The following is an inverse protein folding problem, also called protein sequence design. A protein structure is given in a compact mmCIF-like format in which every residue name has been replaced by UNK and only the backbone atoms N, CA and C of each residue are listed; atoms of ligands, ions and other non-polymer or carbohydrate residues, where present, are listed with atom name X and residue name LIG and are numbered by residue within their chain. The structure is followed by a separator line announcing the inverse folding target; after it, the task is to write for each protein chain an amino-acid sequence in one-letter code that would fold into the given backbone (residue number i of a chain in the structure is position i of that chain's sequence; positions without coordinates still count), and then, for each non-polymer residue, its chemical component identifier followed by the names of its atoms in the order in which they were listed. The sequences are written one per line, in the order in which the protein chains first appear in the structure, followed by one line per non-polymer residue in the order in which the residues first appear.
data_IF_301694381078
#
_entry.id   IF_301694381078
#
_cell.length_a   1.000
_cell.length_b   1.000
_cell.length_c   1.000
_cell.angle_alpha   90.00
_cell.angle_beta   90.00
_cell.angle_gamma   90.00
#
_symmetry.space_group_name_H-M   'P 1'
#
loop_
_entity.id
_entity.type
_entity.pdbx_description
1 polymer ?
#
# COMPACT_ATOMS: atom_id res chain seq x y z
N UNK A 1 -0.26 22.98 15.44
CA UNK A 1 0.12 22.23 14.28
C UNK A 1 1.13 23.03 13.03
N UNK A 2 2.02 23.01 13.02
CA UNK A 2 2.98 24.01 12.23
C UNK A 2 2.19 23.86 10.46
N UNK A 3 2.14 25.12 9.62
CA UNK A 3 1.58 24.93 8.13
C UNK A 3 2.73 23.75 7.28
N UNK A 4 3.98 23.54 7.83
CA UNK A 4 4.77 22.71 7.41
C UNK A 4 4.25 21.52 7.79
N UNK A 5 3.85 20.51 8.64
CA UNK A 5 3.09 19.33 8.88
C UNK A 5 1.96 19.45 8.39
N UNK A 6 1.11 19.93 7.74
CA UNK A 6 -0.02 20.29 7.10
C UNK A 6 0.54 19.55 5.63
N UNK A 7 1.09 20.35 4.90
CA UNK A 7 2.15 20.15 3.71
C UNK A 7 2.79 19.17 3.56
N UNK A 8 3.25 18.64 4.41
CA UNK A 8 3.89 17.12 4.69
C UNK A 8 2.89 15.91 4.53
N UNK A 9 1.92 16.07 5.55
CA UNK A 9 1.15 15.17 5.05
C UNK A 9 -0.18 15.33 3.87
N UNK A 10 -0.04 15.83 3.17
CA UNK A 10 -0.84 15.97 2.33
C UNK A 10 0.03 15.31 0.88
N UNK A 11 1.12 16.35 0.69
CA UNK A 11 1.99 14.98 0.25
C UNK A 11 2.25 13.85 0.15
N UNK A 12 2.61 13.44 1.76
CA UNK A 12 2.35 12.45 1.72
C UNK A 12 0.97 11.12 1.34
N UNK A 13 -0.11 11.85 1.81
CA UNK A 13 -0.85 11.04 1.15
C UNK A 13 -1.75 10.71 -0.40
N UNK A 14 -0.99 12.33 -1.00
CA UNK A 14 -1.54 11.84 -2.39
C UNK A 14 -0.40 10.59 -3.05
N UNK A 15 1.08 10.73 -2.63
CA UNK A 15 1.69 9.96 -2.81
C UNK A 15 1.63 8.46 -2.63
N UNK A 16 1.31 8.70 -1.28
CA UNK A 16 0.72 7.13 -0.60
C UNK A 16 -0.56 6.29 -1.48
N UNK A 17 -1.27 7.58 -2.09
CA UNK A 17 -2.73 7.19 -2.63
C UNK A 17 -1.84 5.88 -4.31
N UNK A 18 -0.86 7.27 -4.76
CA UNK A 18 -0.73 7.12 -6.27
C UNK A 18 0.09 5.42 -6.46
N UNK A 19 1.06 5.24 -5.28
CA UNK A 19 1.72 3.55 -5.20
C UNK A 19 0.80 3.04 -4.97
N UNK A 20 -0.25 3.26 -4.00
CA UNK A 20 -0.98 2.05 -3.34
C UNK A 20 -1.61 1.77 -4.46
N UNK A 21 -2.08 2.64 -5.74
CA UNK A 21 -2.71 2.42 -6.53
C UNK A 21 -2.42 1.51 -8.00
N UNK A 22 -0.80 1.77 -8.04
CA UNK A 22 -0.11 1.54 -8.89
C UNK A 22 0.17 -0.08 -8.89
N UNK A 23 0.38 -0.71 -7.42
CA UNK A 23 0.92 -1.63 -6.52
C UNK A 23 -0.25 -2.72 -6.76
N UNK A 24 -1.41 -2.05 -6.08
CA UNK A 24 -2.80 -2.86 -6.35
C UNK A 24 -2.96 -3.40 -7.61
N UNK A 25 -3.08 -2.64 -8.86
CA UNK A 25 -2.87 -2.69 -10.22
C UNK A 25 -2.07 -3.68 -10.18
N UNK A 26 -1.00 -3.68 -10.00
CA UNK A 26 -0.13 -4.66 -10.59
C UNK A 26 -0.08 -5.82 -9.73
N UNK A 27 -0.47 -6.26 -8.45
CA UNK A 27 -0.12 -7.16 -7.80
C UNK A 27 -1.37 -8.03 -8.23
N UNK A 28 -2.59 -7.26 -8.36
CA UNK A 28 -3.90 -7.80 -8.85
C UNK A 28 -3.59 -8.45 -10.20
N UNK A 29 -3.11 -8.05 -10.83
CA UNK A 29 -2.78 -8.39 -12.29
C UNK A 29 -2.02 -9.55 -12.36
N UNK A 30 -0.80 -9.80 -11.58
CA UNK A 30 0.20 -10.59 -11.65
C UNK A 30 -0.61 -12.04 -10.85
N UNK A 31 -1.92 -11.95 -9.99
CA UNK A 31 -2.88 -12.90 -9.18
C UNK A 31 -3.73 -13.54 -10.08
N UNK A 32 -4.42 -12.49 -10.83
CA UNK A 32 -4.98 -12.88 -12.47
C UNK A 32 -4.03 -14.33 -13.17
N UNK A 33 -3.62 -13.36 -13.72
CA UNK A 33 -2.34 -14.17 -14.76
C UNK A 33 -1.56 -15.71 -14.27
N UNK A 34 -1.49 -15.88 -12.98
CA UNK A 34 -1.00 -16.94 -12.12
C UNK A 34 -2.22 -17.98 -11.60
N UNK A 35 -3.34 -17.28 -11.60
CA UNK A 35 -4.30 -18.33 -11.40
C UNK A 35 -4.96 -19.12 -12.77
N UNK A 36 -4.60 -18.31 -13.57
CA UNK A 36 -5.14 -18.80 -15.46
C UNK A 36 -4.90 -19.46 -15.82
N UNK A 37 -2.66 -19.64 -15.29
CA UNK A 37 -2.13 -20.15 -15.65
C UNK A 37 -1.36 -21.61 -14.25
N UNK A 38 -2.56 -21.93 -13.99
CA UNK A 38 -2.62 -22.87 -12.82
C UNK A 38 -0.75 -22.92 -12.44
N UNK A 39 -0.85 -21.74 -12.23
CA UNK A 39 0.86 -21.69 -11.73
C UNK A 39 1.06 -22.15 -9.91
N UNK A 40 2.14 -23.13 -9.74
CA UNK A 40 2.53 -23.07 -8.16
C UNK A 40 2.48 -21.88 -7.52
N UNK A 41 3.26 -21.06 -8.29
CA UNK A 41 3.55 -19.52 -7.83
C UNK A 41 2.26 -18.60 -7.14
N UNK A 42 1.17 -19.30 -7.74
CA UNK A 42 -0.28 -18.12 -6.82
C UNK A 42 -0.41 -18.17 -5.49
N UNK A 43 0.30 -19.07 -4.75
CA UNK A 43 0.47 -18.68 -3.11
C UNK A 43 1.67 -17.65 -2.53
N UNK A 44 2.68 -17.57 -3.68
CA UNK A 44 3.65 -16.63 -3.37
C UNK A 44 3.21 -15.49 -3.93
N UNK A 45 2.26 -15.23 -4.45
CA UNK A 45 1.77 -14.36 -5.29
C UNK A 45 0.74 -13.95 -3.74
N UNK A 46 -0.06 -14.88 -3.70
CA UNK A 46 -1.15 -14.40 -2.85
C UNK A 46 -0.28 -13.47 -1.56
N UNK A 47 0.91 -14.54 -1.43
CA UNK A 47 1.46 -13.89 0.05
C UNK A 47 1.86 -12.37 0.10
N UNK A 48 2.40 -12.48 -1.47
CA UNK A 48 2.94 -10.44 -1.53
C UNK A 48 1.91 -9.59 -1.72
N UNK A 49 0.88 -10.22 -2.06
CA UNK A 49 -0.76 -9.11 -2.05
C UNK A 49 -1.12 -8.70 -0.62
N UNK A 50 -1.00 -9.60 0.54
CA UNK A 50 -1.21 -9.80 1.33
C UNK A 50 -0.31 -8.77 2.50
N UNK A 51 1.02 -8.91 2.23
CA UNK A 51 1.86 -8.47 2.45
C UNK A 51 2.04 -7.05 2.25
N UNK A 52 1.60 -6.77 0.99
CA UNK A 52 1.49 -4.78 0.73
C UNK A 52 -0.06 -4.25 1.04
N UNK A 53 -1.06 -5.31 1.51
CA UNK A 53 -2.07 -4.96 2.48
C UNK A 53 -1.49 -4.27 3.77
N UNK A 54 -1.20 -5.51 4.21
CA UNK A 54 -0.17 -5.16 5.45
C UNK A 54 -0.03 -3.58 5.44
N UNK A 55 0.80 -3.40 4.34
CA UNK A 55 2.33 -2.83 5.12
C UNK A 55 1.66 -1.07 4.30
N UNK A 56 0.41 -1.44 3.84
CA UNK A 56 -0.43 0.03 3.66
C UNK A 56 -1.28 0.18 4.57
N UNK A 57 -1.81 -0.85 5.33
CA UNK A 57 -2.41 -0.79 7.07
C UNK A 57 -1.75 -0.30 8.11
N UNK A 58 -0.62 -0.55 7.97
CA UNK A 58 0.77 -0.11 8.84
C UNK A 58 0.99 1.50 8.87
N UNK A 59 1.40 1.54 7.50
CA UNK A 59 1.45 3.19 7.31
C UNK A 59 0.36 3.99 7.82
N UNK A 60 -0.84 3.71 7.18
CA UNK A 60 -1.88 4.49 7.68
C UNK A 60 -1.78 5.04 9.21
N UNK A 61 -1.50 3.70 9.89
CA UNK A 61 -1.50 4.19 11.41
C UNK A 61 -0.66 4.47 11.92
N UNK A 62 0.38 3.92 11.55
CA UNK A 62 1.54 4.80 11.93
C UNK A 62 1.89 6.57 11.35
N UNK A 63 1.29 6.92 10.30
CA UNK A 63 0.92 8.37 9.79
C UNK A 63 -0.09 8.73 10.79
N UNK A 64 -0.99 8.28 11.37
CA UNK A 64 -2.39 8.55 12.24
C UNK A 64 -1.53 9.20 13.77
N UNK A 65 -1.02 7.92 14.11
CA UNK A 65 0.14 7.72 15.07
C UNK A 65 0.98 8.87 15.26
N UNK A 66 1.37 9.18 14.23
CA UNK A 66 2.81 10.64 14.02
C UNK A 66 1.72 12.30 14.68
N UNK A 67 0.29 11.88 13.53
CA UNK A 67 -0.32 13.28 13.69
C UNK A 67 -0.48 13.62 15.35
N UNK A 68 -1.20 12.11 15.80
CA UNK A 68 -1.52 12.63 17.09
C UNK A 68 -0.44 12.76 18.39
N UNK A 69 0.88 12.41 17.77
CA UNK A 69 2.19 12.51 18.54
C UNK A 69 2.55 14.44 18.36
N UNK A 70 2.21 15.22 17.36
CA UNK A 70 2.45 16.56 17.37
C UNK A 70 1.21 17.41 17.51
#
# INVERSE_FOLDING_TARGET
MSQTVRIIGIVFSILFAIVSLLLNKKYKQNLADSIEKDDKEIEKQIKKYLFFLSCMLFSVILFTLFILLI
#
